data_IF_890279635030
#
_entry.id   IF_890279635030
#
_cell.length_a   1.000
_cell.length_b   1.000
_cell.length_c   1.000
_cell.angle_alpha   90.00
_cell.angle_beta   90.00
_cell.angle_gamma   90.00
#
_symmetry.space_group_name_H-M   'P 1'
#
loop_
_entity.id
_entity.type
_entity.pdbx_description
1 polymer ?
#
# COMPACT_ATOMS: atom_id res chain seq x y z
N UNK A 1 -42.33 -17.26 -12.71
CA UNK A 1 -42.51 -18.90 -12.56
C UNK A 1 -41.58 -19.87 -13.36
N UNK A 2 -40.92 -20.71 -12.64
CA UNK A 2 -39.92 -21.88 -12.96
C UNK A 2 -38.54 -21.39 -13.07
N UNK A 3 -37.68 -21.78 -12.00
CA UNK A 3 -37.54 -23.43 -11.61
C UNK A 3 -36.12 -23.27 -11.84
N UNK A 4 -35.04 -23.85 -11.36
CA UNK A 4 -33.89 -24.64 -11.10
C UNK A 4 -32.80 -24.10 -10.20
N UNK A 5 -32.46 -24.55 -8.87
CA UNK A 5 -32.34 -25.90 -8.50
C UNK A 5 -30.96 -26.39 -8.10
N UNK A 6 -30.15 -26.49 -7.11
CA UNK A 6 -29.10 -27.71 -6.97
C UNK A 6 -28.04 -27.46 -7.57
N UNK A 7 -27.21 -27.62 -6.66
CA UNK A 7 -26.60 -28.79 -5.56
C UNK A 7 -25.74 -28.34 -4.69
N UNK A 8 -25.91 -28.81 -3.50
CA UNK A 8 -24.80 -28.99 -2.32
C UNK A 8 -23.87 -30.03 -2.06
N UNK A 9 -23.04 -30.00 -2.28
CA UNK A 9 -21.66 -31.00 -1.98
C UNK A 9 -21.05 -30.58 -0.36
N UNK A 10 -21.70 -31.32 0.52
CA UNK A 10 -20.98 -31.78 1.69
C UNK A 10 -20.10 -32.93 1.54
N UNK A 11 -18.56 -32.92 1.72
CA UNK A 11 -18.08 -33.84 2.21
C UNK A 11 -17.32 -33.60 3.40
N UNK A 12 -17.12 -34.56 4.79
CA UNK A 12 -16.63 -34.70 5.72
C UNK A 12 -15.33 -35.51 5.49
N UNK A 13 -14.45 -34.82 6.23
CA UNK A 13 -13.78 -35.95 7.31
C UNK A 13 -12.47 -35.32 7.99
N UNK A 14 -12.58 -35.48 9.26
CA UNK A 14 -11.74 -35.57 10.14
C UNK A 14 -10.57 -36.14 10.31
N UNK A 15 -9.18 -35.40 10.98
CA UNK A 15 -8.05 -36.23 11.13
C UNK A 15 -7.53 -35.43 12.70
N UNK A 16 -7.85 -36.46 13.62
CA UNK A 16 -7.21 -36.00 15.02
C UNK A 16 -5.41 -36.57 14.72
N UNK A 17 -4.53 -35.74 14.94
CA UNK A 17 -2.96 -36.59 15.13
C UNK A 17 -2.61 -35.42 16.35
N UNK A 18 -2.21 -36.14 17.53
CA UNK A 18 -1.59 -35.44 18.61
C UNK A 18 -0.34 -36.42 18.29
N UNK A 19 0.89 -35.47 18.46
CA UNK A 19 2.14 -36.25 18.53
C UNK A 19 2.91 -35.28 19.02
N UNK A 20 3.08 -34.87 20.52
CA UNK A 20 4.16 -33.80 21.13
C UNK A 20 5.66 -35.09 21.37
N UNK A 21 6.85 -35.10 21.29
CA UNK A 21 7.49 -34.99 22.40
C UNK A 21 8.39 -33.59 21.98
N UNK A 22 8.77 -33.29 23.48
CA UNK A 22 9.76 -32.05 23.45
C UNK A 22 11.18 -32.27 23.32
N UNK A 23 12.07 -31.58 22.86
CA UNK A 23 13.52 -31.76 23.23
C UNK A 23 13.79 -29.96 23.11
N UNK A 24 14.56 -29.87 24.34
CA UNK A 24 15.42 -28.44 24.93
C UNK A 24 16.60 -28.49 23.97
N UNK A 25 17.00 -27.15 23.43
CA UNK A 25 18.03 -26.65 23.35
C UNK A 25 18.28 -25.40 24.60
N UNK A 26 19.19 -24.89 25.28
CA UNK A 26 19.21 -23.77 25.96
C UNK A 26 20.65 -23.61 25.48
N UNK A 27 20.89 -22.51 24.34
CA UNK A 27 21.67 -21.52 24.05
C UNK A 27 22.13 -20.30 24.89
N UNK A 28 23.22 -20.42 25.07
CA UNK A 28 23.43 -18.91 26.29
C UNK A 28 23.90 -17.83 25.33
N UNK A 29 23.03 -16.46 25.78
CA UNK A 29 23.13 -15.57 25.14
C UNK A 29 24.69 -15.26 25.02
N UNK A 30 25.03 -14.24 23.72
CA UNK A 30 26.35 -13.45 23.35
C UNK A 30 25.51 -12.29 22.92
N UNK A 31 25.18 -11.59 23.71
CA UNK A 31 25.00 -10.01 24.16
C UNK A 31 25.92 -9.41 23.40
N UNK A 32 26.66 -9.19 21.77
CA UNK A 32 26.86 -8.07 21.20
C UNK A 32 25.91 -6.89 21.24
N UNK A 33 26.46 -6.40 22.07
CA UNK A 33 25.99 -4.83 22.27
C UNK A 33 26.35 -3.94 20.87
N UNK A 34 26.26 -4.30 19.87
CA UNK A 34 26.45 -3.58 18.73
C UNK A 34 25.37 -1.99 18.91
N UNK A 35 26.20 -1.08 18.72
CA UNK A 35 25.08 -0.10 19.37
C UNK A 35 24.53 0.22 17.99
N UNK A 36 22.80 -0.01 17.37
CA UNK A 36 22.27 -0.07 16.43
C UNK A 36 22.40 0.67 15.72
N UNK A 37 23.05 1.10 13.98
CA UNK A 37 23.16 2.69 13.80
C UNK A 37 22.39 3.77 14.25
N UNK A 38 22.06 4.88 14.36
CA UNK A 38 21.26 5.71 14.15
C UNK A 38 19.83 5.29 13.31
N UNK A 39 18.98 5.41 13.92
CA UNK A 39 18.10 5.08 12.85
C UNK A 39 18.02 6.37 12.56
N UNK A 40 18.13 6.45 11.22
CA UNK A 40 18.16 7.82 10.11
C UNK A 40 16.52 8.09 9.99
N UNK A 41 15.80 9.12 11.31
CA UNK A 41 14.88 9.25 11.51
C UNK A 41 14.00 10.39 10.55
N UNK A 42 13.25 8.84 9.89
CA UNK A 42 12.31 9.69 9.05
C UNK A 42 11.72 10.32 9.09
N UNK A 43 11.86 11.62 8.31
CA UNK A 43 11.63 13.19 8.92
C UNK A 43 10.28 13.06 8.49
N UNK A 44 8.92 13.36 9.72
CA UNK A 44 7.72 13.07 9.90
C UNK A 44 7.54 14.05 8.66
N UNK A 45 6.07 13.96 8.29
CA UNK A 45 5.06 14.54 7.85
C UNK A 45 4.91 15.52 8.07
N UNK A 46 4.64 17.33 7.50
CA UNK A 46 4.58 18.27 8.22
C UNK A 46 2.55 18.22 8.69
N UNK A 47 2.16 18.66 9.71
CA UNK A 47 0.68 18.08 10.61
C UNK A 47 -0.37 18.09 9.12
N UNK A 48 -0.44 19.37 8.53
CA UNK A 48 -1.58 18.89 7.70
C UNK A 48 -1.75 18.30 6.72
N UNK A 49 -0.38 17.76 5.85
CA UNK A 49 -0.10 17.02 4.97
C UNK A 49 -0.69 15.59 5.64
N UNK A 50 -0.05 14.73 6.97
CA UNK A 50 -0.12 13.72 8.04
C UNK A 50 -1.73 13.85 7.76
N UNK A 51 -2.27 14.54 8.24
CA UNK A 51 -4.34 14.67 7.91
C UNK A 51 -4.66 14.43 6.85
N UNK A 52 -4.08 15.36 6.07
CA UNK A 52 -4.75 14.75 4.92
C UNK A 52 -4.73 13.26 4.06
N UNK A 53 -3.47 12.82 4.44
CA UNK A 53 -2.82 11.48 4.22
C UNK A 53 -3.66 10.51 4.88
N UNK A 54 -3.71 10.44 6.32
CA UNK A 54 -4.97 10.12 6.95
C UNK A 54 -6.15 9.76 6.64
N UNK A 55 -7.08 11.23 5.69
CA UNK A 55 -8.06 11.07 5.29
C UNK A 55 -7.93 10.25 3.80
N UNK A 56 -7.15 10.15 3.10
CA UNK A 56 -6.69 9.25 1.86
C UNK A 56 -6.45 8.04 2.43
N UNK A 57 -5.93 7.48 3.36
CA UNK A 57 -5.91 6.01 3.94
C UNK A 57 -7.11 5.85 4.24
N UNK A 58 -8.26 6.39 5.28
CA UNK A 58 -9.72 6.22 5.86
C UNK A 58 -10.53 6.01 4.48
N UNK A 59 -10.42 6.83 3.16
CA UNK A 59 -11.33 6.40 1.50
C UNK A 59 -10.90 4.92 1.18
N UNK A 60 -9.50 5.10 0.69
CA UNK A 60 -9.13 3.63 0.72
C UNK A 60 -9.53 2.69 1.59
N UNK A 61 -9.39 2.92 2.62
CA UNK A 61 -10.19 1.61 3.44
C UNK A 61 -11.91 1.79 3.41
N UNK A 62 -12.30 2.14 2.98
CA UNK A 62 -13.71 2.24 2.67
C UNK A 62 -14.53 3.02 4.70
N UNK A 63 -13.41 3.81 4.93
CA UNK A 63 -13.82 4.29 6.34
C UNK A 63 -14.52 5.63 6.23
N UNK A 64 -14.61 6.64 5.04
CA UNK A 64 -14.61 7.25 4.24
C UNK A 64 -15.22 7.47 3.01
N UNK A 65 -16.20 8.48 2.65
CA UNK A 65 -16.85 8.18 1.39
C UNK A 65 -16.10 9.12 -0.22
N UNK A 66 -15.34 9.59 0.72
CA UNK A 66 -14.70 10.68 -0.52
C UNK A 66 -13.05 10.74 0.39
N UNK A 67 -12.24 10.98 -0.60
CA UNK A 67 -11.13 11.64 -0.90
C UNK A 67 -10.73 12.98 -0.33
N UNK A 68 -9.99 13.24 0.01
CA UNK A 68 -9.52 14.84 0.48
C UNK A 68 -8.87 15.11 -0.52
N UNK A 69 -10.07 15.02 -1.84
CA UNK A 69 -9.63 15.70 -2.97
C UNK A 69 -11.20 16.38 -3.64
N UNK A 70 -10.97 17.52 -3.89
CA UNK A 70 -11.69 18.17 -4.87
C UNK A 70 -11.39 18.26 -6.57
N UNK A 71 -10.64 18.85 -6.59
CA UNK A 71 -9.73 19.28 -8.10
C UNK A 71 -9.28 17.93 -8.69
N UNK A 72 -9.09 18.03 -10.16
CA UNK A 72 -8.34 16.54 -10.86
C UNK A 72 -7.58 15.75 -10.33
N UNK A 73 -6.93 14.72 -9.92
CA UNK A 73 -6.08 14.08 -9.61
C UNK A 73 -5.42 13.33 -10.51
N UNK A 74 -4.11 13.34 -10.83
CA UNK A 74 -3.49 13.12 -11.35
C UNK A 74 -2.97 11.89 -10.95
N UNK A 75 -3.06 10.66 -11.98
CA UNK A 75 -2.38 9.05 -11.29
C UNK A 75 -1.14 8.53 -12.05
N UNK A 76 0.02 8.15 -11.37
CA UNK A 76 1.15 8.21 -11.73
C UNK A 76 1.30 5.92 -11.10
N UNK A 77 1.90 5.91 -12.29
CA UNK A 77 2.19 3.88 -11.59
C UNK A 77 3.69 4.24 -12.51
N UNK A 78 4.56 3.95 -11.24
CA UNK A 78 6.08 3.87 -11.13
C UNK A 78 6.70 4.78 -11.38
N UNK A 79 5.96 6.61 -11.20
CA UNK A 79 6.38 7.53 -11.77
C UNK A 79 6.14 7.93 -12.50
N UNK A 80 5.29 6.92 -13.94
CA UNK A 80 4.63 7.47 -14.87
C UNK A 80 3.53 7.90 -14.67
N UNK A 81 3.16 8.95 -15.46
CA UNK A 81 1.39 9.60 -15.29
C UNK A 81 0.42 8.47 -16.50
N UNK A 82 -0.42 7.77 -16.04
CA UNK A 82 -1.30 7.28 -17.01
C UNK A 82 -2.67 8.17 -16.99
N UNK A 83 -3.30 8.53 -16.31
CA UNK A 83 -4.26 9.24 -16.40
C UNK A 83 -4.78 10.33 -15.28
N UNK A 84 -5.55 11.38 -15.79
CA UNK A 84 -6.31 11.89 -14.66
C UNK A 84 -7.46 11.86 -14.59
N UNK A 85 -7.51 11.75 -13.09
CA UNK A 85 -9.10 11.72 -12.48
C UNK A 85 -10.05 12.40 -12.17
N UNK A 86 -11.02 13.36 -12.86
CA UNK A 86 -12.05 14.15 -12.80
C UNK A 86 -12.92 14.50 -11.69
N UNK A 87 -12.60 15.64 -11.10
CA UNK A 87 -13.54 15.64 -9.17
C UNK A 87 -14.72 15.05 -9.74
N UNK A 88 -15.56 14.13 -10.60
CA UNK A 88 -16.72 13.36 -10.66
C UNK A 88 -16.35 12.35 -10.33
N UNK A 89 -15.20 12.01 -10.35
CA UNK A 89 -14.67 10.83 -10.78
C UNK A 89 -14.36 10.45 -9.24
N UNK A 90 -13.84 11.01 -8.42
CA UNK A 90 -12.79 11.18 -7.10
C UNK A 90 -13.62 9.86 -5.88
N UNK A 91 -15.14 10.36 -5.85
CA UNK A 91 -15.45 9.38 -5.07
C UNK A 91 -15.86 8.04 -5.40
N UNK A 92 -15.30 7.69 -7.23
CA UNK A 92 -15.67 6.28 -7.55
C UNK A 92 -14.45 5.49 -7.03
N UNK A 93 -14.07 4.42 -6.66
CA UNK A 93 -12.95 3.91 -6.10
C UNK A 93 -12.57 3.35 -7.15
N UNK A 94 -13.46 2.77 -7.56
CA UNK A 94 -12.98 1.88 -8.99
C UNK A 94 -12.05 3.15 -9.92
N UNK A 95 -13.01 4.19 -10.08
CA UNK A 95 -12.25 5.13 -11.32
C UNK A 95 -10.89 5.72 -10.64
N UNK A 96 -9.93 4.74 -9.60
CA UNK A 96 -8.72 5.05 -9.01
C UNK A 96 -7.98 3.93 -9.41
N UNK A 97 -8.46 2.82 -9.92
CA UNK A 97 -7.49 2.14 -10.93
C UNK A 97 -6.96 2.35 -12.31
N UNK A 98 -5.48 2.46 -12.59
CA UNK A 98 -4.87 2.26 -13.49
C UNK A 98 -4.45 1.60 -14.20
N UNK A 99 -3.59 1.37 -15.23
CA UNK A 99 -2.74 0.49 -16.32
C UNK A 99 -2.04 0.92 -17.13
N UNK A 100 -1.17 0.74 -17.21
CA UNK A 100 -0.10 1.22 -18.30
C UNK A 100 -0.69 1.10 -19.96
N UNK A 101 -0.17 1.94 -20.75
CA UNK A 101 0.52 0.72 -22.16
C UNK A 101 0.77 -0.47 -21.64
N UNK A 102 0.11 -1.56 -22.13
CA UNK A 102 0.68 -2.60 -22.25
C UNK A 102 -0.19 -4.14 -21.31
N UNK A 103 -0.86 -2.98 -20.67
CA UNK A 103 -1.61 -4.23 -19.52
C UNK A 103 -0.98 -4.89 -18.06
N UNK A 104 0.10 -4.61 -17.89
CA UNK A 104 1.23 -5.03 -17.03
C UNK A 104 2.10 -3.88 -16.18
N UNK A 105 1.73 -4.09 -14.69
CA UNK A 105 2.89 -2.74 -14.24
C UNK A 105 3.65 -3.73 -12.60
N UNK A 106 4.68 -3.76 -13.01
CA UNK A 106 5.79 -4.74 -11.68
C UNK A 106 6.00 -6.20 -11.73
N UNK A 107 5.24 -6.45 -13.50
CA UNK A 107 5.19 -8.00 -13.06
C UNK A 107 3.84 -9.04 -13.01
N UNK A 108 3.06 -7.63 -13.00
CA UNK A 108 1.88 -7.86 -12.25
C UNK A 108 0.56 -7.15 -13.60
N UNK A 109 -0.30 -8.25 -13.56
CA UNK A 109 -1.45 -8.18 -14.88
C UNK A 109 -2.30 -6.65 -14.13
N UNK A 110 -2.69 -5.74 -14.70
CA UNK A 110 -3.59 -4.78 -14.54
C UNK A 110 -5.14 -4.65 -14.12
N UNK A 111 -5.53 -4.05 -13.33
CA UNK A 111 -5.62 -2.97 -12.86
C UNK A 111 -4.61 -2.92 -11.41
N UNK A 112 -3.51 -1.67 -11.47
CA UNK A 112 -2.53 -0.83 -10.22
C UNK A 112 -3.84 -0.28 -10.03
N UNK A 113 -3.71 -0.29 -8.52
CA UNK A 113 -4.66 0.72 -7.75
C UNK A 113 -3.81 1.15 -6.25
N UNK A 114 -3.38 2.68 -6.16
CA UNK A 114 -2.92 3.11 -5.07
C UNK A 114 -3.59 2.53 -4.03
N UNK A 115 -5.30 3.02 -3.65
CA UNK A 115 -6.55 2.55 -2.88
C UNK A 115 -6.32 1.03 -2.91
N UNK A 116 -6.22 0.36 -3.55
CA UNK A 116 -6.20 -1.44 -3.78
C UNK A 116 -4.95 -1.80 -2.30
N UNK A 117 -3.95 -1.62 -2.74
CA UNK A 117 -2.85 -1.90 -1.73
C UNK A 117 -2.98 -1.38 -0.10
N UNK A 118 -3.90 0.04 -0.09
CA UNK A 118 -3.64 0.42 1.39
C UNK A 118 -5.36 0.16 1.84
N UNK A 119 -6.21 -0.51 1.09
CA UNK A 119 -7.26 -1.23 1.47
C UNK A 119 -6.75 -3.15 1.80
N UNK A 120 -6.08 -3.56 1.20
CA UNK A 120 -5.41 -4.90 1.03
C UNK A 120 -4.86 -5.12 2.34
N UNK A 121 -3.56 -3.69 2.50
CA UNK A 121 -3.24 -4.05 3.57
C UNK A 121 -3.38 -3.53 4.84
N UNK A 122 -3.88 -4.45 5.89
CA UNK A 122 -4.51 -4.51 7.10
C UNK A 122 -3.73 -4.04 8.19
N UNK A 123 -2.73 -4.05 7.91
CA UNK A 123 -1.33 -3.18 9.02
C UNK A 123 -1.35 -1.54 9.09
N UNK A 124 -0.38 -1.29 9.97
CA UNK A 124 -0.20 -0.19 10.24
C UNK A 124 0.15 0.41 9.03
N UNK A 125 0.34 1.88 8.40
CA UNK A 125 0.92 2.13 7.38
C UNK A 125 2.03 3.40 8.20
N UNK A 126 3.08 3.82 7.55
CA UNK A 126 4.03 4.90 7.79
C UNK A 126 3.71 6.04 7.02
N UNK A 127 3.89 7.02 7.41
CA UNK A 127 3.42 8.13 7.10
C UNK A 127 5.34 9.05 6.63
N UNK A 128 5.88 9.46 6.18
CA UNK A 128 6.94 10.25 6.12
C UNK A 128 7.36 11.19 4.89
N UNK A 129 7.54 12.71 5.13
CA UNK A 129 7.98 13.82 4.27
C UNK A 129 8.59 13.44 2.79
N UNK A 130 9.64 12.29 3.57
CA UNK A 130 10.89 12.09 2.39
C UNK A 130 10.37 10.79 1.60
N UNK A 131 10.76 10.06 0.47
CA UNK A 131 10.72 8.83 0.13
C UNK A 131 11.44 7.59 0.98
N UNK A 132 11.07 6.87 1.28
CA UNK A 132 12.37 5.61 2.02
C UNK A 132 13.40 5.15 0.85
N UNK A 133 14.50 4.93 1.94
CA UNK A 133 15.69 4.83 1.90
C UNK A 133 15.50 3.41 1.70
N UNK A 134 15.25 2.68 0.70
CA UNK A 134 15.30 1.42 0.80
C UNK A 134 15.57 1.08 -0.75
N UNK A 135 15.77 -0.34 -1.20
CA UNK A 135 16.45 -1.29 -2.62
C UNK A 135 15.33 -1.18 -3.00
N UNK A 136 13.95 -1.97 -2.63
CA UNK A 136 12.82 -2.24 -3.60
C UNK A 136 12.25 -1.61 -4.03
N UNK A 137 12.19 0.17 -3.80
CA UNK A 137 11.56 1.43 -4.41
C UNK A 137 13.04 1.74 -5.22
N UNK A 138 13.12 1.66 -6.63
CA UNK A 138 14.29 2.58 -7.05
C UNK A 138 13.44 4.34 -6.88
N UNK A 139 14.62 5.15 -6.62
CA UNK A 139 14.47 6.39 -6.89
C UNK A 139 13.87 7.05 -8.44
N UNK A 140 14.47 6.71 -9.49
CA UNK A 140 13.96 6.69 -10.63
C UNK A 140 12.13 6.79 -10.68
N UNK A 141 11.42 6.04 -10.08
CA UNK A 141 9.91 5.72 -9.93
C UNK A 141 9.17 6.36 -8.93
N UNK A 142 9.98 7.26 -8.16
CA UNK A 142 9.27 8.47 -7.08
C UNK A 142 9.43 9.85 -7.82
N UNK A 143 8.06 10.29 -7.66
CA UNK A 143 7.79 11.36 -7.98
C UNK A 143 8.40 12.99 -6.91
N UNK A 144 9.78 13.58 -7.18
CA UNK A 144 10.22 14.57 -6.81
C UNK A 144 9.01 15.71 -5.80
N UNK A 145 7.97 16.20 -7.00
CA UNK A 145 6.70 16.49 -5.78
C UNK A 145 6.22 16.36 -5.51
N UNK A 146 6.36 14.75 -4.32
CA UNK A 146 5.32 14.42 -3.51
C UNK A 146 6.06 15.04 -1.90
N UNK A 147 4.60 15.15 -1.36
CA UNK A 147 4.85 15.51 0.04
C UNK A 147 4.68 14.99 0.93
N UNK A 148 4.31 13.69 0.93
CA UNK A 148 4.26 12.50 1.49
C UNK A 148 3.78 11.22 0.99
N UNK A 149 4.75 9.91 1.67
CA UNK A 149 5.04 9.13 1.37
C UNK A 149 4.39 7.87 2.15
N UNK A 150 3.56 7.16 1.79
CA UNK A 150 2.93 6.13 2.85
C UNK A 150 3.65 4.64 2.38
N UNK A 151 4.19 3.71 3.33
CA UNK A 151 4.81 2.58 3.02
C UNK A 151 4.05 1.80 4.75
N UNK A 152 4.04 0.47 4.20
CA UNK A 152 3.58 -0.68 4.92
C UNK A 152 4.73 -0.79 6.05
N UNK A 153 4.10 -0.91 7.66
CA UNK A 153 5.06 -0.61 8.51
C UNK A 153 4.87 -2.88 8.22
N UNK A 154 6.63 -3.03 8.90
CA UNK A 154 7.09 -4.16 9.69
C UNK A 154 6.90 -5.44 8.28
N UNK A 155 7.14 -4.62 6.97
CA UNK A 155 7.50 -5.56 5.97
C UNK A 155 9.10 -6.50 5.79
N UNK A 156 9.36 -6.92 5.25
CA UNK A 156 10.90 -7.25 5.77
C UNK A 156 11.24 -8.17 4.22
N UNK A 157 10.26 -7.78 3.08
CA UNK A 157 9.63 -8.57 1.82
C UNK A 157 10.18 -7.29 0.34
N UNK A 158 10.70 -7.58 -0.51
CA UNK A 158 10.12 -6.94 -1.71
C UNK A 158 9.01 -6.94 -2.44
N UNK A 159 8.82 -8.23 -2.11
CA UNK A 159 7.61 -8.50 -2.66
C UNK A 159 6.12 -7.87 -2.27
N UNK A 160 6.28 -7.87 -0.74
CA UNK A 160 4.77 -7.53 -0.36
C UNK A 160 5.11 -5.73 0.34
N UNK A 161 6.12 -4.82 -0.44
CA UNK A 161 6.77 -3.53 -0.14
C UNK A 161 6.26 -2.72 -1.12
N UNK A 162 5.50 -1.44 -0.48
CA UNK A 162 4.51 -0.75 -1.81
C UNK A 162 5.27 0.58 -1.28
N UNK A 163 4.98 1.51 -2.10
CA UNK A 163 4.71 2.92 -1.57
C UNK A 163 3.95 3.73 -2.55
N UNK A 164 2.85 4.60 -1.51
CA UNK A 164 1.95 5.52 -2.10
C UNK A 164 2.93 6.82 -1.88
N UNK A 165 2.66 7.13 -2.63
CA UNK A 165 3.14 9.08 -2.83
C UNK A 165 1.99 9.72 -3.23
N UNK A 166 2.08 11.14 -2.18
CA UNK A 166 0.39 11.78 -2.43
C UNK A 166 1.62 13.11 -2.74
N UNK A 167 0.99 13.98 -3.79
CA UNK A 167 1.37 15.33 -3.89
C UNK A 167 0.23 16.14 -3.39
N UNK A 168 0.27 16.85 -2.09
CA UNK A 168 -0.40 17.51 -1.34
C UNK A 168 -0.25 19.09 -1.52
N UNK A 169 -1.65 19.96 -2.06
CA UNK A 169 -1.60 21.58 -2.75
C UNK A 169 -2.69 21.82 -1.76
N UNK A 170 -2.67 22.97 -0.84
CA UNK A 170 -3.63 23.73 -0.51
C UNK A 170 -4.52 22.52 0.62
N UNK A 171 -4.11 21.60 1.12
CA UNK A 171 -4.66 20.42 2.17
C UNK A 171 -5.39 19.40 0.75
N UNK A 172 -5.49 19.34 -0.63
CA UNK A 172 -5.56 18.93 -0.99
C UNK A 172 -4.94 17.78 -1.73
N UNK A 173 -4.91 16.32 -1.90
CA UNK A 173 -4.38 15.72 -2.96
C UNK A 173 -4.62 16.16 -4.70
N UNK A 174 -3.18 16.14 -5.34
CA UNK A 174 -3.71 16.75 -6.96
C UNK A 174 -2.99 15.66 -7.62
N UNK A 175 -2.20 14.74 -6.75
CA UNK A 175 -1.11 13.67 -7.39
C UNK A 175 -0.79 12.39 -6.76
N UNK A 176 -1.15 11.62 -7.03
CA UNK A 176 -1.17 9.88 -6.37
C UNK A 176 -0.15 8.68 -7.18
N UNK A 177 0.82 8.51 -6.91
CA UNK A 177 2.27 7.40 -7.42
C UNK A 177 1.71 6.53 -6.40
N UNK A 178 1.66 5.07 -7.35
CA UNK A 178 1.50 3.77 -6.91
C UNK A 178 2.87 3.15 -7.11
N UNK A 179 4.13 2.74 -6.31
CA UNK A 179 4.97 2.58 -6.92
C UNK A 179 5.10 0.88 -5.88
N UNK A 180 5.65 -0.21 -6.87
CA UNK A 180 5.74 -1.32 -6.24
C UNK A 180 6.89 -1.98 -6.99
N UNK A 181 7.59 -2.98 -6.23
CA UNK A 181 8.80 -3.80 -6.14
C UNK A 181 8.60 -4.72 -7.56
N UNK A 182 9.11 -4.85 -8.82
CA UNK A 182 9.55 -5.45 -9.94
C UNK A 182 10.56 -6.81 -9.62
N UNK A 183 9.92 -8.01 -9.74
CA UNK A 183 10.61 -9.04 -9.22
C UNK A 183 11.49 -9.12 -10.43
#
# INVERSE_FOLDING_TARGET
MRCAAWIAAALLLTACGTAEPATTETGPTASGTGAAPPSETATAAAPDQERVARAFVAFARGDRDRPPADTPVELYLGGHRTRTLTSSGLGDRQAWETCPEGGHFAGRVCPGSALEVLRQHAGAVALAARPPTNSCVPAAQTLAAATVNLTPTGVTSCLDYWLVQLVVDDGQVTAVNLVQFEP
#
